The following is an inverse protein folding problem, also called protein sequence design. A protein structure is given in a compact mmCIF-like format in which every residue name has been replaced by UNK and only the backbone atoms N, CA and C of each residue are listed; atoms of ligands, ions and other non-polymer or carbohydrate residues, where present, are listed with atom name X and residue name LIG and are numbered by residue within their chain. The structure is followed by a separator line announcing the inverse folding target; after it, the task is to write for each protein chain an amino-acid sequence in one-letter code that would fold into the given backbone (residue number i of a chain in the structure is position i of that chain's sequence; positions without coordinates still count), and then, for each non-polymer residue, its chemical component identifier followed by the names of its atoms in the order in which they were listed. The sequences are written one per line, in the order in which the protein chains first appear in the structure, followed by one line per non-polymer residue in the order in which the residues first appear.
data_IF_516580543329
#
_entry.id   IF_516580543329
#
_cell.length_a   1.000
_cell.length_b   1.000
_cell.length_c   1.000
_cell.angle_alpha   90.00
_cell.angle_beta   90.00
_cell.angle_gamma   90.00
#
_symmetry.space_group_name_H-M   'P 1'
#
loop_
_entity.id
_entity.type
_entity.pdbx_description
1 polymer ?
#
# COMPACT_ATOMS: atom_id res chain seq x y z
N UNK A 1 -8.57 -0.07 -14.90
CA UNK A 1 -10.19 0.58 -14.66
C UNK A 1 -9.99 1.02 -13.02
N UNK A 2 -9.90 2.43 -13.06
CA UNK A 2 -10.20 3.19 -11.89
C UNK A 2 -11.78 2.96 -11.26
N UNK A 3 -11.23 2.33 -9.84
CA UNK A 3 -12.70 2.38 -9.20
C UNK A 3 -13.41 3.34 -8.68
N UNK A 4 -12.58 4.57 -8.57
CA UNK A 4 -13.14 5.83 -7.87
C UNK A 4 -13.01 6.96 -8.83
N UNK A 5 -13.47 8.33 -9.13
CA UNK A 5 -13.19 9.67 -9.36
C UNK A 5 -12.39 10.03 -8.64
N UNK A 6 -11.34 10.74 -9.50
CA UNK A 6 -10.56 11.39 -8.62
C UNK A 6 -10.64 12.47 -7.94
N UNK A 7 -10.36 12.49 -6.82
CA UNK A 7 -10.37 13.47 -5.66
C UNK A 7 -9.53 15.14 -5.72
N UNK A 8 -10.48 16.00 -5.58
CA UNK A 8 -9.60 16.89 -5.21
C UNK A 8 -9.74 17.13 -3.50
N UNK A 9 -8.59 18.05 -3.13
CA UNK A 9 -8.30 18.43 -1.30
C UNK A 9 -9.81 17.90 -1.27
N UNK A 10 -10.75 18.96 -1.64
CA UNK A 10 -11.90 20.03 -0.58
C UNK A 10 -12.91 18.79 -0.54
N UNK A 11 -12.76 17.11 -1.67
CA UNK A 11 -13.55 15.87 -1.67
C UNK A 11 -13.09 14.58 -0.12
N UNK A 12 -11.86 15.35 0.25
CA UNK A 12 -11.32 14.67 1.48
C UNK A 12 -12.23 14.87 2.96
N UNK A 13 -12.95 13.67 3.18
CA UNK A 13 -13.42 13.56 4.49
C UNK A 13 -12.71 12.98 5.28
N UNK A 14 -12.65 13.47 7.06
CA UNK A 14 -11.93 12.69 8.23
C UNK A 14 -13.03 11.09 8.11
N UNK A 15 -12.59 9.92 8.13
CA UNK A 15 -13.38 9.01 8.11
C UNK A 15 -13.92 8.07 6.92
N UNK A 16 -13.41 8.79 5.71
CA UNK A 16 -13.78 8.35 4.25
C UNK A 16 -13.24 6.65 4.46
N UNK A 17 -13.40 5.57 3.26
CA UNK A 17 -13.09 4.23 3.20
C UNK A 17 -13.51 4.10 2.07
N UNK A 18 -12.20 3.74 1.39
CA UNK A 18 -12.23 3.35 -0.13
C UNK A 18 -11.53 1.99 0.30
N UNK A 19 -11.83 1.01 -1.17
CA UNK A 19 -11.16 -0.52 -0.68
C UNK A 19 -10.64 -0.64 -2.38
N UNK A 20 -8.98 -1.07 -2.60
CA UNK A 20 -8.43 -1.48 -4.15
C UNK A 20 -9.37 -2.45 -4.60
N UNK A 21 -8.74 -2.79 -6.13
CA UNK A 21 -8.66 -3.88 -6.41
C UNK A 21 -7.26 -4.75 -6.01
N UNK A 22 -7.42 -6.03 -6.40
CA UNK A 22 -6.76 -7.09 -5.48
C UNK A 22 -5.85 -7.22 -6.35
N UNK A 23 -4.44 -8.14 -5.75
CA UNK A 23 -3.09 -8.07 -6.15
C UNK A 23 -2.58 -9.61 -6.02
N UNK A 24 -2.16 -10.47 -6.65
CA UNK A 24 -1.98 -11.70 -6.27
C UNK A 24 0.12 -11.85 -6.41
N UNK A 25 0.71 -12.33 -4.94
CA UNK A 25 2.28 -12.56 -5.20
C UNK A 25 2.45 -13.76 -5.69
N UNK A 26 3.13 -13.91 -7.02
CA UNK A 26 3.84 -15.13 -7.73
C UNK A 26 5.20 -15.22 -7.31
N UNK A 27 5.70 -16.57 -7.10
CA UNK A 27 6.84 -16.52 -6.92
C UNK A 27 8.33 -15.97 -7.38
N UNK A 28 8.17 -15.87 -8.87
CA UNK A 28 8.29 -15.04 -9.64
C UNK A 28 8.59 -13.83 -8.99
N UNK A 29 7.63 -12.89 -8.74
CA UNK A 29 7.84 -11.31 -8.96
C UNK A 29 8.18 -11.08 -7.00
N UNK A 30 8.43 -12.14 -6.00
CA UNK A 30 8.82 -12.47 -4.61
C UNK A 30 10.19 -12.12 -4.87
N UNK A 31 11.24 -12.88 -5.92
CA UNK A 31 12.32 -13.49 -5.94
C UNK A 31 12.66 -12.10 -6.85
N UNK A 32 12.40 -11.56 -7.94
CA UNK A 32 12.47 -10.81 -8.85
C UNK A 32 12.71 -9.14 -7.93
N UNK A 33 11.66 -8.66 -7.24
CA UNK A 33 11.85 -7.46 -6.21
C UNK A 33 12.91 -7.68 -5.11
N UNK A 34 13.73 -9.00 -4.56
CA UNK A 34 14.56 -9.26 -3.62
C UNK A 34 15.47 -9.03 -4.34
N UNK A 35 15.63 -10.08 -5.27
CA UNK A 35 17.10 -9.71 -6.24
C UNK A 35 17.60 -8.54 -6.50
N UNK A 36 17.11 -7.35 -6.47
CA UNK A 36 16.92 -5.81 -6.54
C UNK A 36 16.67 -5.64 -5.52
N UNK A 37 16.02 -5.22 -4.57
CA UNK A 37 15.70 -4.31 -3.70
C UNK A 37 16.39 -4.70 -1.93
N UNK A 38 16.22 -5.78 -2.30
CA UNK A 38 16.26 -6.58 -0.19
C UNK A 38 16.57 -8.63 -0.74
N UNK A 39 18.06 -8.03 -1.01
CA UNK A 39 18.34 -9.78 -1.13
C UNK A 39 18.34 -11.06 0.22
N UNK A 40 17.32 -10.53 1.24
CA UNK A 40 17.82 -11.59 2.18
C UNK A 40 17.35 -13.16 1.75
N UNK A 41 17.89 -14.08 2.34
CA UNK A 41 17.96 -15.31 1.78
C UNK A 41 16.55 -16.12 2.17
N UNK A 42 15.84 -15.41 2.77
CA UNK A 42 13.97 -15.61 3.04
C UNK A 42 13.58 -15.15 2.60
N UNK A 43 13.52 -14.69 1.22
CA UNK A 43 13.05 -14.15 0.37
C UNK A 43 13.41 -14.61 -1.09
N UNK A 44 14.39 -15.57 -1.15
CA UNK A 44 15.22 -15.88 -2.75
C UNK A 44 15.72 -16.95 -2.24
N UNK A 45 16.15 -17.86 -1.42
CA UNK A 45 16.24 -19.18 -1.30
C UNK A 45 15.51 -19.89 -0.31
N UNK A 46 14.79 -20.99 -1.21
CA UNK A 46 14.00 -21.28 -0.68
C UNK A 46 14.08 -22.91 0.33
N UNK A 47 15.06 -23.36 0.07
CA UNK A 47 16.09 -24.04 1.26
C UNK A 47 16.27 -23.83 2.34
N UNK A 48 16.76 -22.34 2.35
CA UNK A 48 17.13 -21.50 3.60
C UNK A 48 15.85 -21.39 4.12
N UNK A 49 14.61 -20.38 3.29
CA UNK A 49 13.39 -20.47 3.82
C UNK A 49 12.22 -21.72 4.49
N UNK A 50 12.83 -22.85 4.30
CA UNK A 50 11.88 -24.09 4.70
C UNK A 50 12.34 -23.89 6.56
N UNK A 51 14.01 -24.14 6.19
CA UNK A 51 14.52 -24.19 7.65
C UNK A 51 14.45 -22.60 8.67
N UNK A 52 13.30 -21.97 7.75
CA UNK A 52 13.64 -20.61 8.68
C UNK A 52 11.94 -20.60 9.57
N UNK A 53 12.16 -19.70 10.52
CA UNK A 53 10.92 -19.39 11.26
C UNK A 53 9.80 -19.38 10.20
N UNK A 54 9.60 -18.76 9.16
CA UNK A 54 8.55 -18.72 7.79
C UNK A 54 7.90 -20.27 7.55
N UNK A 55 9.11 -20.63 7.32
CA UNK A 55 8.70 -22.78 6.43
C UNK A 55 8.61 -22.49 5.16
N UNK A 56 8.74 -20.56 4.42
CA UNK A 56 8.42 -20.82 3.53
C UNK A 56 8.97 -19.14 3.06
N UNK A 57 9.29 -19.36 1.42
CA UNK A 57 10.12 -17.97 1.00
C UNK A 57 8.78 -16.87 1.27
N UNK A 58 9.02 -15.74 1.80
CA UNK A 58 7.90 -14.94 1.75
C UNK A 58 8.70 -13.34 1.02
N UNK A 59 7.56 -12.60 0.90
CA UNK A 59 7.54 -11.37 0.44
C UNK A 59 8.62 -10.81 1.40
N UNK A 60 9.30 -9.30 0.42
CA UNK A 60 10.04 -8.55 0.89
C UNK A 60 8.65 -7.65 1.49
N UNK A 61 9.11 -7.30 2.75
CA UNK A 61 7.96 -6.26 3.83
C UNK A 61 7.55 -4.99 2.60
N UNK A 62 8.72 -4.66 1.75
CA UNK A 62 8.78 -3.26 0.92
C UNK A 62 8.07 -3.72 -0.44
N UNK A 63 7.98 -4.69 -0.89
CA UNK A 63 7.23 -5.40 -1.57
C UNK A 63 5.43 -5.15 -1.27
N UNK A 64 5.72 -5.48 -0.54
CA UNK A 64 4.20 -5.48 0.19
C UNK A 64 3.61 -3.96 0.17
N UNK A 65 4.29 -3.52 0.59
CA UNK A 65 3.94 -1.84 0.83
C UNK A 65 3.73 -1.35 -0.18
N UNK A 66 4.86 -1.42 -1.85
CA UNK A 66 4.85 -0.72 -2.58
C UNK A 66 3.66 -1.54 -3.61
N UNK A 67 2.88 -2.17 -3.57
CA UNK A 67 1.86 -3.46 -4.20
C UNK A 67 1.07 -2.31 -3.49
N UNK A 68 1.03 -2.59 -2.10
CA UNK A 68 -0.77 -1.45 -1.34
C UNK A 68 -0.35 -0.22 -2.21
N UNK A 69 0.42 0.69 -2.13
CA UNK A 69 0.65 1.65 -2.75
C UNK A 69 0.46 1.85 -3.75
N UNK A 70 0.59 1.09 -4.99
CA UNK A 70 0.35 1.01 -6.20
C UNK A 70 -1.36 0.80 -6.51
N UNK A 71 -1.80 0.11 -5.62
CA UNK A 71 -3.10 -0.35 -5.97
C UNK A 71 -4.23 1.00 -5.19
N UNK A 72 -3.62 1.16 -4.56
CA UNK A 72 -4.06 2.46 -3.93
C UNK A 72 -4.41 3.62 -4.72
N UNK A 73 -2.98 3.63 -5.28
CA UNK A 73 -3.16 4.98 -6.59
C UNK A 73 -4.05 4.28 -7.98
N UNK A 74 -4.18 3.32 -8.22
CA UNK A 74 -4.72 2.42 -8.97
C UNK A 74 -6.61 2.97 -9.48
N UNK A 75 -6.79 2.71 -7.74
CA UNK A 75 -8.04 3.01 -6.84
C UNK A 75 -8.38 4.31 -8.18
N UNK A 76 -7.85 5.21 -8.41
CA UNK A 76 -8.23 6.58 -9.07
C UNK A 76 -8.23 7.68 -7.56
N UNK A 77 -8.73 7.40 -6.29
CA UNK A 77 -8.85 8.16 -5.49
C UNK A 77 -7.70 9.37 -5.37
N UNK A 78 -6.66 9.16 -5.78
CA UNK A 78 -5.44 10.25 -5.74
C UNK A 78 -5.48 10.74 -6.96
N UNK A 79 -6.20 10.80 -8.29
CA UNK A 79 -5.45 11.28 -9.59
C UNK A 79 -5.39 12.85 -9.21
N UNK A 80 -5.28 13.46 -8.36
CA UNK A 80 -4.69 14.80 -8.06
C UNK A 80 -3.49 14.78 -6.94
N UNK A 81 -2.94 14.36 -6.94
CA UNK A 81 -1.93 13.97 -5.78
C UNK A 81 -0.38 15.16 -6.61
N UNK A 82 -0.11 15.44 -5.85
CA UNK A 82 1.08 16.68 -6.38
C UNK A 82 2.81 15.61 -5.82
N UNK A 83 2.43 14.89 -4.66
CA UNK A 83 3.35 14.28 -4.20
C UNK A 83 2.98 13.51 -2.76
N UNK A 84 4.17 12.17 -2.12
CA UNK A 84 4.20 12.32 -0.71
C UNK A 84 5.18 12.99 0.12
N UNK A 85 4.62 13.39 1.33
CA UNK A 85 5.75 13.84 2.39
C UNK A 85 5.90 12.87 3.46
N UNK A 86 5.73 11.67 3.59
CA UNK A 86 6.50 10.62 4.50
C UNK A 86 5.50 9.36 4.68
N UNK A 87 5.57 8.08 5.24
CA UNK A 87 5.61 7.36 5.68
C UNK A 87 5.89 6.96 7.37
N UNK A 88 4.58 6.61 7.54
CA UNK A 88 4.76 6.66 9.17
C UNK A 88 3.65 5.40 9.51
N UNK A 89 4.68 5.03 10.67
CA UNK A 89 3.72 3.87 11.75
C UNK A 89 4.10 2.29 10.75
N UNK A 90 4.66 2.15 9.57
CA UNK A 90 4.53 0.99 9.27
C UNK A 90 4.55 -0.24 10.01
N UNK A 91 3.78 -1.08 9.62
CA UNK A 91 3.99 -2.31 10.71
C UNK A 91 3.54 -3.32 9.76
N UNK A 92 4.56 -4.14 9.57
CA UNK A 92 4.55 -5.99 8.88
C UNK A 92 3.87 -6.90 10.02
N UNK A 93 2.49 -7.35 9.67
CA UNK A 93 2.03 -8.26 10.95
C UNK A 93 1.87 -9.66 10.79
N UNK A 94 2.00 -9.99 9.66
CA UNK A 94 2.16 -11.50 8.85
C UNK A 94 2.78 -11.37 7.58
N UNK A 95 3.56 -12.47 7.70
CA UNK A 95 4.47 -12.69 6.35
C UNK A 95 3.35 -13.12 4.84
N UNK A 96 3.85 -12.43 3.62
CA UNK A 96 3.22 -13.00 2.67
C UNK A 96 3.79 -13.46 1.81
N UNK A 97 3.57 -14.85 1.32
CA UNK A 97 3.87 -15.67 0.95
C UNK A 97 3.31 -15.74 -0.97
N UNK A 98 4.08 -16.68 -1.60
CA UNK A 98 3.39 -16.63 -2.96
C UNK A 98 2.02 -17.49 -3.04
N UNK A 99 1.05 -16.88 -3.80
CA UNK A 99 -0.35 -17.42 -3.84
C UNK A 99 -1.47 -16.36 -2.96
N UNK A 100 -0.49 -15.73 -2.03
CA UNK A 100 -1.38 -14.70 -1.22
C UNK A 100 -2.16 -13.46 -2.42
N UNK A 101 -3.49 -13.33 -2.05
CA UNK A 101 -3.66 -12.18 -2.91
C UNK A 101 -4.19 -11.10 -1.69
N UNK A 102 -3.41 -9.85 -1.79
CA UNK A 102 -3.38 -8.85 -1.08
C UNK A 102 -5.10 -8.08 -1.62
N UNK A 103 -5.39 -6.96 -0.95
CA UNK A 103 -6.31 -5.68 -0.73
C UNK A 103 -5.89 -4.40 0.44
N UNK A 104 -6.06 -3.50 -0.24
CA UNK A 104 -6.29 -2.31 1.06
C UNK A 104 -7.26 -2.06 1.21
N UNK A 105 -7.85 -1.67 2.00
CA UNK A 105 -8.98 -0.49 2.45
C UNK A 105 -7.96 0.45 3.20
N UNK A 106 -7.98 1.98 2.73
CA UNK A 106 -7.40 2.83 3.48
C UNK A 106 -8.74 3.88 3.49
N UNK A 107 -7.86 4.73 5.05
CA UNK A 107 -9.33 5.67 5.36
C UNK A 107 -8.72 7.01 5.71
N UNK A 108 -9.36 7.48 5.37
CA UNK A 108 -8.63 9.37 5.60
C UNK A 108 -8.73 9.72 6.87
N UNK A 109 -7.80 9.80 7.67
CA UNK A 109 -7.25 9.65 9.03
C UNK A 109 -7.38 11.60 9.53
N UNK A 110 -6.87 12.06 8.52
CA UNK A 110 -6.58 13.59 8.76
C UNK A 110 -6.46 14.63 7.80
N UNK A 111 -6.89 15.99 7.35
CA UNK A 111 -6.92 16.44 6.61
C UNK A 111 -6.59 18.01 6.95
N UNK A 112 -5.48 18.55 6.35
CA UNK A 112 -5.26 19.89 6.06
C UNK A 112 -4.92 20.79 5.29
N UNK A 113 -5.38 22.39 5.10
CA UNK A 113 -5.73 22.66 4.22
C UNK A 113 -4.36 23.81 4.01
N UNK A 114 -3.52 23.61 2.54
CA UNK A 114 -2.58 24.43 2.13
C UNK A 114 -3.04 25.35 1.51
N UNK A 115 -2.27 26.50 0.47
CA UNK A 115 -3.29 27.67 -0.41
C UNK A 115 -3.50 27.31 -1.62
N UNK A 116 -2.85 26.36 -2.30
CA UNK A 116 -3.17 25.65 -3.19
C UNK A 116 -3.10 24.32 -3.62
N UNK A 117 -3.11 23.57 -2.40
CA UNK A 117 -3.10 22.04 -2.19
C UNK A 117 -3.55 22.14 -0.61
N UNK A 118 -3.75 20.58 -0.08
CA UNK A 118 -4.25 20.27 0.98
C UNK A 118 -2.84 18.64 1.19
N UNK A 119 -2.66 18.63 2.75
CA UNK A 119 -2.70 17.45 3.40
C UNK A 119 -3.42 16.56 3.83
N UNK A 120 -3.11 15.28 3.04
CA UNK A 120 -3.67 14.18 3.13
C UNK A 120 -3.46 12.97 3.69
N UNK A 121 -3.65 12.98 5.20
CA UNK A 121 -3.28 11.33 6.00
C UNK A 121 -4.10 10.28 5.61
N UNK A 122 -3.26 9.39 4.96
CA UNK A 122 -4.50 8.17 5.17
C UNK A 122 -3.49 7.23 6.00
N UNK A 123 -4.98 6.38 6.37
CA UNK A 123 -4.54 4.99 7.21
C UNK A 123 -4.62 3.83 6.16
N UNK A 124 -3.68 3.02 5.83
CA UNK A 124 -3.61 1.33 5.40
C UNK A 124 -3.92 0.46 5.98
N UNK A 125 -4.61 -0.39 5.77
CA UNK A 125 -4.98 -1.53 6.16
C UNK A 125 -4.82 -2.71 5.04
N UNK A 126 -3.80 -3.18 5.16
CA UNK A 126 -3.84 -4.62 4.17
C UNK A 126 -4.11 -6.33 4.39
N UNK A 127 -4.78 -6.49 3.65
CA UNK A 127 -5.45 -8.07 3.76
C UNK A 127 -4.99 -8.90 2.91
N UNK A 128 -4.44 -10.34 3.57
CA UNK A 128 -5.20 -11.13 2.22
C UNK A 128 -6.17 -11.65 2.21
N UNK A 129 -6.24 -12.86 1.16
CA UNK A 129 -7.12 -13.51 0.72
C UNK A 129 -8.45 -14.04 2.23
N UNK A 130 -7.76 -14.23 3.25
CA UNK A 130 -8.52 -14.64 4.24
C UNK A 130 -8.78 -13.66 5.25
N UNK A 131 -8.95 -12.72 4.86
CA UNK A 131 -9.13 -11.06 6.11
C UNK A 131 -7.93 -11.29 7.00
N UNK A 132 -7.05 -11.71 6.80
CA UNK A 132 -5.43 -11.60 7.82
C UNK A 132 -5.35 -10.51 7.72
N UNK A 133 -4.73 -9.32 8.64
CA UNK A 133 -4.33 -7.91 8.63
C UNK A 133 -2.18 -8.43 7.88
N UNK A 134 -2.48 -7.93 7.28
CA UNK A 134 -0.96 -8.27 6.95
C UNK A 134 0.24 -7.57 6.98
N UNK A 135 -0.49 -5.98 6.94
CA UNK A 135 0.48 -4.65 6.82
C UNK A 135 -0.87 -3.74 7.33
N UNK A 136 -0.39 -2.43 8.05
CA UNK A 136 -0.41 -1.36 8.40
C UNK A 136 0.30 -0.49 7.92
N UNK A 137 -0.14 0.62 7.46
CA UNK A 137 0.85 1.96 7.83
C UNK A 137 -0.13 3.53 7.37
N UNK A 138 0.78 4.42 7.52
CA UNK A 138 0.10 5.72 7.44
C UNK A 138 0.65 6.72 6.33
N UNK A 139 0.14 7.27 5.69
CA UNK A 139 1.18 7.80 4.11
C UNK A 139 0.31 9.55 4.30
N UNK A 140 1.15 10.48 3.80
CA UNK A 140 0.80 11.62 3.81
C UNK A 140 0.97 12.43 2.72
N UNK A 141 0.16 12.71 2.19
CA UNK A 141 0.09 12.84 0.33
C UNK A 141 0.00 14.49 0.44
N UNK A 142 0.02 14.94 -0.29
CA UNK A 142 0.29 16.71 -0.65
C UNK A 142 -1.10 16.31 -2.24
N UNK A 143 -2.59 16.79 -2.25
CA UNK A 143 -3.14 17.13 -2.76
C UNK A 143 -3.36 18.33 -3.44
N UNK A 144 -3.94 19.08 -4.75
CA UNK A 144 -4.59 19.75 -5.15
C UNK A 144 -5.54 20.06 -4.58
N UNK A 145 -5.82 21.57 -4.22
CA UNK A 145 -6.97 22.22 -4.64
C UNK A 145 -7.88 22.18 -5.54
N UNK A 146 -9.06 21.92 -6.23
CA UNK A 146 -9.94 22.35 -7.30
C UNK A 146 -9.65 23.97 -7.66
N UNK A 147 -9.32 24.05 -9.28
CA UNK A 147 -8.95 25.39 -9.48
C UNK A 147 -10.06 26.60 -9.20
N UNK A 148 -10.07 27.26 -8.89
CA UNK A 148 -10.63 28.33 -9.18
C UNK A 148 -11.56 28.72 -10.73
N UNK A 149 -12.31 29.02 -10.31
CA UNK A 149 -13.80 29.24 -12.25
C UNK A 149 -12.67 30.22 -12.53
#
# INVERSE_FOLDING_TARGET
MTRYAPHWFEDFEVGQTFETAKYTFTEGSIADFALMWDPQPFHLDQEYAKASIYGSVIASGFHTQLIAFRLAFQSGVFGHNRGGRGLDELRWHKPVIAGDTIMVRFSIHNTKPARTSGHVVVDYEVFNQNNDKVMTARLNYVVAKRPEP
#
